data_IF_905411636602
#
_entry.id   IF_905411636602
#
_cell.length_a   1.000
_cell.length_b   1.000
_cell.length_c   1.000
_cell.angle_alpha   90.00
_cell.angle_beta   90.00
_cell.angle_gamma   90.00
#
_symmetry.space_group_name_H-M   'P 1'
#
loop_
_entity.id
_entity.type
_entity.pdbx_description
1 polymer ?
#
# COMPACT_ATOMS: atom_id res chain seq x y z
N UNK A 1 12.52 -5.13 18.10
CA UNK A 1 13.34 -4.51 17.46
C UNK A 1 12.83 -4.45 16.08
N UNK A 2 12.01 -3.28 15.59
CA UNK A 2 10.95 -3.67 14.62
C UNK A 2 12.66 -4.13 13.41
N UNK A 3 12.70 -4.74 12.44
CA UNK A 3 13.38 -4.84 11.42
C UNK A 3 13.25 -3.60 9.86
N UNK A 4 13.84 -3.05 9.92
CA UNK A 4 13.47 -2.42 8.50
C UNK A 4 13.35 -3.16 7.44
N UNK A 5 12.53 -2.22 6.48
CA UNK A 5 12.51 -2.84 4.75
C UNK A 5 12.85 -1.55 4.28
N UNK A 6 13.86 -2.44 2.81
CA UNK A 6 14.34 -1.27 1.83
C UNK A 6 13.90 -1.75 0.96
N UNK A 7 13.77 -1.25 -0.27
CA UNK A 7 13.27 -1.81 -1.65
C UNK A 7 14.47 -2.23 -2.77
N UNK A 8 14.17 -3.18 -3.49
CA UNK A 8 15.35 -3.59 -3.97
C UNK A 8 15.77 -3.04 -5.20
N UNK A 9 16.89 -2.36 -5.57
CA UNK A 9 17.01 -1.57 -6.15
C UNK A 9 17.45 -1.88 -7.74
N UNK A 10 18.13 -2.85 -8.01
CA UNK A 10 18.47 -3.62 -8.96
C UNK A 10 18.54 -4.98 -8.29
N UNK A 11 18.68 -6.38 -9.61
CA UNK A 11 19.30 -7.74 -9.60
C UNK A 11 21.00 -7.38 -10.27
N UNK A 12 21.63 -7.96 -9.20
CA UNK A 12 22.90 -8.57 -10.11
C UNK A 12 22.48 -9.69 -10.88
N UNK A 13 23.12 -9.15 -12.43
CA UNK A 13 22.65 -9.94 -13.26
C UNK A 13 23.56 -11.40 -13.25
N UNK A 14 24.54 -11.49 -13.13
CA UNK A 14 25.25 -12.65 -13.07
C UNK A 14 25.08 -13.92 -11.65
N UNK A 15 24.82 -13.23 -10.55
CA UNK A 15 24.62 -14.24 -9.19
C UNK A 15 22.67 -14.39 -9.21
N UNK A 16 22.21 -13.20 -9.89
CA UNK A 16 20.58 -13.19 -9.36
C UNK A 16 20.51 -12.77 -8.10
N UNK A 17 21.56 -12.06 -6.80
CA UNK A 17 21.55 -10.87 -5.64
C UNK A 17 20.69 -10.06 -5.84
N UNK A 18 19.97 -9.70 -4.95
CA UNK A 18 19.16 -8.06 -4.63
C UNK A 18 20.19 -7.15 -4.78
N UNK A 19 20.26 -6.06 -5.14
CA UNK A 19 20.76 -4.88 -4.75
C UNK A 19 20.19 -4.52 -4.11
N UNK A 20 20.58 -3.57 -3.09
CA UNK A 20 20.24 -2.53 -2.28
C UNK A 20 20.94 -1.01 -2.19
N UNK A 21 20.48 0.32 -2.74
CA UNK A 21 21.55 1.54 -2.39
C UNK A 21 22.26 1.58 -0.86
N UNK A 22 22.97 1.67 -1.18
CA UNK A 22 23.50 2.35 0.61
C UNK A 22 22.99 3.45 0.81
N UNK A 23 22.50 3.71 1.93
CA UNK A 23 22.07 4.85 2.35
C UNK A 23 23.08 6.07 3.00
N UNK A 24 24.71 5.64 2.91
CA UNK A 24 25.34 6.56 3.58
C UNK A 24 26.52 6.18 2.17
N UNK A 25 26.62 5.46 1.29
CA UNK A 25 27.83 5.82 -0.10
C UNK A 25 26.95 5.89 -0.66
N UNK A 26 25.49 5.81 -1.34
CA UNK A 26 24.91 6.14 -2.76
C UNK A 26 25.07 5.37 -3.53
N UNK A 27 25.60 4.21 -2.97
CA UNK A 27 25.98 2.69 -4.36
C UNK A 27 24.62 1.70 -3.48
N UNK A 28 25.03 0.67 -5.26
CA UNK A 28 24.34 -0.23 -4.92
C UNK A 28 25.34 -1.20 -4.21
N UNK A 29 24.67 -2.20 -3.35
CA UNK A 29 25.53 -3.36 -2.16
C UNK A 29 24.35 -4.49 -2.82
N UNK A 30 25.07 -5.86 -2.69
CA UNK A 30 24.12 -6.68 -2.39
C UNK A 30 23.72 -6.95 -0.88
N UNK A 31 22.71 -7.14 -1.50
CA UNK A 31 21.82 -7.67 0.50
C UNK A 31 22.32 -8.84 1.39
N UNK A 32 23.36 -9.35 1.24
CA UNK A 32 24.08 -10.66 1.66
C UNK A 32 25.29 -9.80 2.67
N UNK A 33 25.12 -8.33 2.21
CA UNK A 33 26.51 -7.55 2.67
C UNK A 33 25.97 -7.13 3.78
N UNK A 34 24.92 -7.23 4.29
CA UNK A 34 24.32 -6.62 5.51
C UNK A 34 24.15 -8.12 6.43
N UNK A 35 24.91 -7.51 7.79
CA UNK A 35 24.60 -8.42 8.73
C UNK A 35 23.29 -8.97 9.14
N UNK A 36 22.38 -8.21 9.18
CA UNK A 36 21.19 -7.53 9.32
C UNK A 36 20.38 -8.33 8.10
N UNK A 37 20.40 -8.42 7.15
CA UNK A 37 19.61 -8.79 6.57
C UNK A 37 18.86 -10.46 6.87
N UNK A 38 17.53 -10.46 6.59
CA UNK A 38 17.11 -11.70 6.51
C UNK A 38 16.44 -12.87 5.81
N UNK A 39 15.60 -11.83 4.68
CA UNK A 39 15.12 -12.18 3.90
C UNK A 39 14.53 -11.58 2.48
N UNK A 40 14.49 -12.15 1.35
CA UNK A 40 13.44 -10.72 0.50
C UNK A 40 12.10 -11.04 0.61
N UNK A 41 11.60 -10.78 0.60
CA UNK A 41 9.58 -10.57 0.39
C UNK A 41 9.51 -10.24 -0.97
N UNK A 42 8.48 -10.40 -1.45
CA UNK A 42 7.92 -9.71 -2.67
C UNK A 42 7.02 -8.82 -2.76
N UNK A 43 7.48 -7.39 -3.30
CA UNK A 43 6.52 -6.21 -3.00
C UNK A 43 5.51 -6.38 -3.18
N UNK A 44 4.77 -6.25 -2.39
CA UNK A 44 2.85 -5.85 -2.57
C UNK A 44 2.76 -4.38 -3.47
N UNK A 45 3.50 -4.64 -4.82
CA UNK A 45 3.20 -4.03 -5.57
C UNK A 45 1.85 -3.77 -6.56
N UNK A 46 0.95 -2.82 -6.32
CA UNK A 46 -0.10 -2.16 -7.12
C UNK A 46 0.29 -2.88 -8.61
N UNK A 47 -0.66 -3.33 -9.07
CA UNK A 47 -0.80 -4.12 -10.77
C UNK A 47 -1.96 -3.85 -11.57
N UNK A 48 -2.74 -3.42 -10.67
CA UNK A 48 -4.12 -2.93 -11.37
C UNK A 48 -5.17 -2.26 -10.35
N UNK A 49 -5.86 -0.87 -11.35
CA UNK A 49 -6.54 0.04 -10.67
C UNK A 49 -7.89 -0.33 -11.27
N UNK A 50 -8.63 -1.08 -10.22
CA UNK A 50 -10.55 -1.25 -10.82
C UNK A 50 -11.17 0.02 -10.48
N UNK A 51 -11.73 0.74 -11.38
CA UNK A 51 -13.25 1.95 -10.61
C UNK A 51 -14.16 1.31 -9.40
N UNK A 52 -13.92 2.26 -8.48
CA UNK A 52 -14.89 1.66 -7.24
C UNK A 52 -16.05 1.36 -7.61
N UNK A 53 -17.05 2.26 -8.88
CA UNK A 53 -18.04 2.16 -9.14
C UNK A 53 -19.64 1.56 -8.42
N UNK A 54 -19.40 2.92 -7.59
CA UNK A 54 -20.45 3.47 -6.50
C UNK A 54 -20.72 2.92 -4.89
N UNK A 55 -19.02 2.05 -4.79
CA UNK A 55 -19.04 1.59 -3.10
C UNK A 55 -18.52 2.89 -2.45
N UNK A 56 -19.19 2.21 -0.97
CA UNK A 56 -18.65 3.62 -0.02
C UNK A 56 -17.73 2.88 1.13
N UNK A 57 -17.02 3.52 1.78
CA UNK A 57 -15.95 3.30 2.99
C UNK A 57 -17.13 4.12 4.19
N UNK A 58 -17.14 3.28 5.02
CA UNK A 58 -17.85 3.88 6.20
C UNK A 58 -16.78 3.92 7.31
N UNK A 59 -16.87 4.55 8.46
CA UNK A 59 -15.94 4.57 9.71
C UNK A 59 -16.85 5.60 10.58
N UNK A 60 -17.23 5.09 11.96
CA UNK A 60 -18.09 5.24 12.89
C UNK A 60 -17.60 6.77 13.77
N UNK A 61 -16.29 6.53 13.45
CA UNK A 61 -15.96 7.95 14.50
C UNK A 61 -14.80 8.82 14.17
N UNK A 62 -14.53 8.71 12.40
CA UNK A 62 -13.35 9.21 11.69
C UNK A 62 -13.90 10.62 10.99
N UNK A 63 -15.37 11.17 11.33
CA UNK A 63 -15.89 12.52 10.73
C UNK A 63 -16.09 13.21 11.65
N UNK A 64 -16.76 14.77 11.23
CA UNK A 64 -16.51 16.05 12.38
C UNK A 64 -17.11 15.60 13.47
N UNK A 65 -16.44 16.33 14.36
CA UNK A 65 -17.07 16.09 15.53
C UNK A 65 -16.57 14.59 16.13
N UNK A 66 -15.75 13.73 15.62
CA UNK A 66 -15.68 12.11 16.26
C UNK A 66 -16.90 11.62 15.80
N UNK A 67 -17.75 12.21 14.76
CA UNK A 67 -18.98 10.93 14.40
C UNK A 67 -18.69 10.18 13.39
N UNK A 68 -19.67 9.61 12.26
CA UNK A 68 -19.53 8.76 11.12
C UNK A 68 -19.06 9.67 10.34
N UNK A 69 -18.15 8.98 9.07
CA UNK A 69 -18.08 9.02 7.90
C UNK A 69 -18.25 8.21 6.96
N UNK A 70 -18.88 8.91 5.63
CA UNK A 70 -18.88 7.44 4.71
C UNK A 70 -17.77 8.55 3.56
N UNK A 71 -17.04 7.85 2.56
CA UNK A 71 -16.57 8.46 1.91
C UNK A 71 -16.88 7.79 0.56
N UNK A 72 -16.73 8.01 -0.81
CA UNK A 72 -16.67 6.91 -1.76
C UNK A 72 -15.43 6.69 -2.16
N UNK A 73 -15.66 5.23 -2.43
CA UNK A 73 -14.33 4.52 -2.89
C UNK A 73 -14.38 4.69 -4.66
N UNK A 74 -13.02 5.49 -4.78
CA UNK A 74 -12.71 6.37 -5.60
C UNK A 74 -12.51 4.85 -7.07
N UNK A 75 -11.53 4.34 -6.38
CA UNK A 75 -10.73 3.15 -6.97
C UNK A 75 -10.72 1.49 -5.94
N UNK A 76 -10.40 0.62 -6.26
CA UNK A 76 -9.25 -0.23 -6.01
C UNK A 76 -8.27 -0.16 -6.31
N UNK A 77 -6.89 -0.67 -5.76
CA UNK A 77 -5.72 -0.64 -5.89
C UNK A 77 -5.48 -2.63 -5.58
N UNK A 78 -5.53 -2.92 -6.81
CA UNK A 78 -5.41 -4.22 -7.05
C UNK A 78 -3.69 -4.48 -6.85
N UNK A 79 -3.14 -5.38 -6.04
CA UNK A 79 -2.03 -5.80 -5.85
C UNK A 79 -1.23 -7.47 -6.27
N UNK A 80 -0.29 -7.29 -6.66
CA UNK A 80 0.56 -8.70 -7.40
C UNK A 80 0.12 -9.61 -6.67
N UNK A 81 -0.46 -9.60 -5.11
CA UNK A 81 -0.75 -10.52 -4.31
C UNK A 81 -2.03 -11.07 -4.72
N UNK A 82 -2.79 -10.40 -5.05
CA UNK A 82 -4.21 -10.62 -4.88
C UNK A 82 -5.32 -10.04 -4.11
N UNK A 83 -4.57 -8.51 -3.18
CA UNK A 83 -5.01 -7.94 -2.53
C UNK A 83 -5.69 -6.77 -3.28
N UNK A 84 -6.76 -6.25 -2.74
CA UNK A 84 -7.54 -5.04 -3.19
C UNK A 84 -7.78 -3.75 -2.19
N UNK A 85 -7.04 -3.09 -2.43
CA UNK A 85 -7.28 -2.16 -1.23
C UNK A 85 -7.93 -0.79 -1.92
N UNK A 86 -9.45 -0.15 -0.56
CA UNK A 86 -10.12 0.57 -1.53
C UNK A 86 -9.48 2.42 -1.36
N UNK A 87 -9.56 2.64 -2.10
CA UNK A 87 -9.00 4.30 -1.85
C UNK A 87 -10.41 5.18 -2.36
N UNK A 88 -10.42 5.81 -1.24
CA UNK A 88 -11.30 7.00 -1.54
C UNK A 88 -11.17 8.61 -1.70
N UNK A 89 -11.93 9.04 -1.66
CA UNK A 89 -11.83 10.95 -2.07
C UNK A 89 -12.57 11.56 -1.02
N UNK A 90 -12.39 12.66 -0.25
CA UNK A 90 -13.40 13.69 0.36
C UNK A 90 -13.54 14.09 -0.49
N UNK A 91 -14.86 15.67 -0.07
CA UNK A 91 -15.73 16.28 -0.62
C UNK A 91 -14.25 17.92 -0.46
N UNK A 92 -12.96 17.55 -0.58
CA UNK A 92 -11.79 18.56 -0.76
C UNK A 92 -10.92 17.92 -1.47
N UNK A 93 -11.12 16.72 -2.49
CA UNK A 93 -10.32 16.24 -2.96
C UNK A 93 -8.60 15.20 -2.40
N UNK A 94 -8.91 15.12 -1.07
CA UNK A 94 -7.75 14.67 -0.39
C UNK A 94 -8.18 13.04 -0.80
N UNK A 95 -7.19 12.22 -0.78
CA UNK A 95 -6.69 11.08 -1.31
C UNK A 95 -6.51 9.99 -0.11
N UNK A 96 -7.19 8.62 0.05
CA UNK A 96 -6.16 8.12 1.13
C UNK A 96 -6.96 6.88 0.93
N UNK A 97 -5.97 5.46 1.80
CA UNK A 97 -6.60 4.28 1.25
C UNK A 97 -8.05 4.13 2.58
N UNK A 98 -9.00 3.57 2.30
CA UNK A 98 -9.48 3.21 3.33
C UNK A 98 -9.66 1.06 3.83
N UNK A 99 -8.31 0.87 4.22
CA UNK A 99 -8.09 -0.07 5.20
C UNK A 99 -8.66 -0.22 6.61
N UNK A 100 -8.97 1.10 7.04
CA UNK A 100 -9.38 1.40 8.26
C UNK A 100 -10.64 1.41 8.43
N UNK A 101 -11.69 1.55 7.54
CA UNK A 101 -12.90 1.60 6.97
C UNK A 101 -13.61 0.69 8.09
N UNK A 102 -14.46 0.53 9.03
CA UNK A 102 -15.21 -0.39 9.71
C UNK A 102 -16.13 -1.38 8.93
N UNK A 103 -16.52 -1.15 7.43
CA UNK A 103 -17.39 -1.35 6.89
C UNK A 103 -17.79 -0.73 5.52
N UNK A 104 -17.16 -1.32 3.87
CA UNK A 104 -17.29 -1.23 3.04
C UNK A 104 -18.99 -1.40 2.61
N UNK A 105 -19.59 -0.85 1.92
CA UNK A 105 -20.85 -0.21 1.73
C UNK A 105 -21.04 -0.82 0.15
N UNK A 106 -22.13 -1.78 -0.28
CA UNK A 106 -22.14 -2.11 -2.20
C UNK A 106 -22.99 -0.75 -2.50
N UNK A 107 -22.80 -0.10 -3.73
CA UNK A 107 -23.57 0.61 -4.28
C UNK A 107 -24.86 0.10 -4.22
N UNK A 108 -25.98 0.89 -3.81
CA UNK A 108 -28.04 0.83 -4.28
C UNK A 108 -27.96 0.53 -2.91
N UNK A 109 -27.14 0.29 -1.77
CA UNK A 109 -27.39 -0.15 -0.45
C UNK A 109 -27.29 1.39 0.54
N UNK A 110 -28.45 1.46 1.35
CA UNK A 110 -28.08 3.26 2.50
C UNK A 110 -27.82 2.47 3.70
#
# INVERSE_FOLDING_TARGET
>A
MIGRTVDVDAWDEATGVALVVDPRRGVRRPVTDYPDFSHLERADQVVAAVPGAGWRAYWKDEGPDNGPLTEQVLAWLVTAKGRATPITVDAHGHVDDAEGADRLIPPGEG
#
